data_IF_388888685243
#
_entry.id   IF_388888685243
#
_cell.length_a   1.000
_cell.length_b   1.000
_cell.length_c   1.000
_cell.angle_alpha   90.00
_cell.angle_beta   90.00
_cell.angle_gamma   90.00
#
_symmetry.space_group_name_H-M   'P 1'
#
loop_
_entity.id
_entity.type
_entity.pdbx_description
1 polymer ?
#
# COMPACT_ATOMS: atom_id res chain seq x y z
N UNK A 1 -19.80 -9.69 -10.42
CA UNK A 1 -19.10 -8.84 -10.44
C UNK A 1 -19.01 -7.08 -9.95
N UNK A 2 -18.54 -6.70 -8.82
CA UNK A 2 -19.72 -5.45 -8.49
C UNK A 2 -18.46 -4.49 -9.04
N UNK A 3 -19.11 -3.18 -9.80
CA UNK A 3 -18.73 -2.22 -10.77
C UNK A 3 -18.21 -1.16 -9.52
N UNK A 4 -18.67 -1.05 -8.27
CA UNK A 4 -18.35 0.19 -7.55
C UNK A 4 -17.04 -0.43 -7.09
N UNK A 5 -17.13 -1.51 -7.17
CA UNK A 5 -15.40 -1.91 -6.28
C UNK A 5 -14.52 -1.76 -6.98
N UNK A 6 -14.38 -1.88 -8.24
CA UNK A 6 -13.21 -2.14 -9.12
C UNK A 6 -12.39 -1.09 -9.32
N UNK A 7 -12.80 0.34 -9.16
CA UNK A 7 -12.23 1.45 -8.83
C UNK A 7 -10.90 1.57 -7.70
N UNK A 8 -11.43 1.10 -6.66
CA UNK A 8 -10.71 0.98 -5.05
C UNK A 8 -10.26 -0.03 -4.78
N UNK A 9 -10.54 -0.84 -6.07
CA UNK A 9 -9.21 -2.21 -6.03
C UNK A 9 -7.81 -1.99 -6.53
N UNK A 10 -8.31 -1.39 -7.75
CA UNK A 10 -7.10 -0.68 -8.48
C UNK A 10 -6.29 -0.03 -7.61
N UNK A 11 -6.96 1.22 -6.77
CA UNK A 11 -6.52 2.00 -6.30
C UNK A 11 -5.43 1.15 -5.32
N UNK A 12 -6.40 0.13 -4.48
CA UNK A 12 -5.25 -0.83 -3.59
C UNK A 12 -4.26 -1.54 -4.40
N UNK A 13 -4.57 -2.18 -5.47
CA UNK A 13 -3.30 -2.86 -6.47
C UNK A 13 -2.42 -1.93 -7.14
N UNK A 14 -2.21 -0.39 -7.13
CA UNK A 14 -1.24 0.54 -7.34
C UNK A 14 -0.57 1.03 -6.34
N UNK A 15 -1.15 0.97 -5.17
CA UNK A 15 -0.79 1.04 -4.33
C UNK A 15 0.61 0.56 -3.86
N UNK A 16 0.10 -0.87 -3.44
CA UNK A 16 0.97 -1.92 -3.31
C UNK A 16 1.90 -2.02 -4.56
N UNK A 17 1.95 -1.42 -5.78
CA UNK A 17 3.07 -1.67 -6.48
C UNK A 17 4.11 -0.41 -6.38
N UNK A 18 3.31 0.60 -6.13
CA UNK A 18 4.00 1.93 -5.36
C UNK A 18 5.40 1.60 -4.24
N UNK A 19 4.46 0.90 -3.26
CA UNK A 19 5.63 0.41 -2.07
C UNK A 19 6.19 -0.67 -2.62
N UNK A 20 6.09 -1.49 -3.25
CA UNK A 20 7.00 -2.50 -3.66
C UNK A 20 7.94 -2.17 -4.68
N UNK A 21 8.02 -1.27 -5.32
CA UNK A 21 8.82 -0.45 -6.41
C UNK A 21 9.93 0.59 -5.45
N UNK A 22 8.98 1.34 -4.75
CA UNK A 22 9.82 2.23 -3.56
C UNK A 22 10.76 0.96 -2.87
N UNK A 23 10.40 0.26 -2.18
CA UNK A 23 11.12 -1.06 -1.28
C UNK A 23 12.17 -1.77 -2.33
N UNK A 24 12.10 -1.64 -3.26
CA UNK A 24 12.63 -2.50 -4.16
C UNK A 24 14.08 -1.23 -4.48
N UNK A 25 13.65 -0.06 -4.43
CA UNK A 25 15.11 1.17 -4.66
C UNK A 25 15.75 1.22 -3.55
N UNK A 26 15.10 1.05 -2.48
CA UNK A 26 15.82 1.58 -0.98
C UNK A 26 14.83 0.40 -0.13
N UNK A 27 15.51 -0.69 0.83
CA UNK A 27 15.08 -1.56 1.32
C UNK A 27 15.40 -1.51 3.00
N UNK A 28 16.10 -0.42 2.91
CA UNK A 28 16.89 -0.32 4.57
C UNK A 28 15.48 0.03 5.58
N UNK A 29 14.56 0.96 5.64
CA UNK A 29 13.62 0.86 6.01
C UNK A 29 12.90 0.09 6.30
N UNK A 30 12.28 -1.06 5.36
CA UNK A 30 11.36 -1.87 5.59
C UNK A 30 12.33 -3.29 6.36
N UNK A 31 13.83 -3.24 6.28
CA UNK A 31 14.85 -3.83 7.21
C UNK A 31 14.69 -3.50 8.05
N UNK A 32 15.14 -2.02 8.37
CA UNK A 32 14.71 -1.23 10.17
C UNK A 32 13.69 -2.08 10.68
N UNK A 33 12.48 -1.29 10.15
CA UNK A 33 11.34 -1.88 11.04
C UNK A 33 10.75 -3.65 11.11
N UNK A 34 11.17 -4.52 10.33
CA UNK A 34 11.32 -6.10 10.88
C UNK A 34 11.97 -6.12 12.21
N UNK A 35 13.56 -5.41 11.78
CA UNK A 35 14.45 -5.40 12.70
C UNK A 35 14.02 -5.48 14.32
N UNK A 36 13.00 -4.13 13.92
CA UNK A 36 12.18 -3.58 15.23
C UNK A 36 11.35 -4.61 16.48
N UNK A 37 10.76 -5.29 15.30
CA UNK A 37 10.09 -6.86 15.69
C UNK A 37 10.94 -7.73 15.88
N UNK A 38 11.68 -7.88 16.07
CA UNK A 38 12.90 -8.59 16.00
C UNK A 38 13.03 -9.89 15.43
N UNK A 39 12.85 -9.59 14.20
CA UNK A 39 13.28 -10.38 12.67
C UNK A 39 14.33 -10.24 12.20
N UNK A 40 15.14 -11.60 12.33
CA UNK A 40 16.29 -11.79 11.57
C UNK A 40 16.51 -11.31 9.98
N UNK A 41 15.93 -10.19 9.58
CA UNK A 41 16.02 -10.16 8.15
C UNK A 41 17.36 -9.73 7.44
N UNK A 42 17.23 -9.93 6.04
CA UNK A 42 18.26 -9.18 5.14
C UNK A 42 17.84 -8.59 4.16
N UNK A 43 18.69 -7.96 3.56
CA UNK A 43 17.78 -6.80 2.46
C UNK A 43 17.26 -7.44 1.40
N UNK A 44 18.04 -8.54 0.83
CA UNK A 44 17.84 -9.32 -0.34
C UNK A 44 16.60 -9.98 0.36
N UNK A 45 16.14 -10.24 1.09
CA UNK A 45 14.55 -10.84 1.52
C UNK A 45 13.69 -9.64 1.77
N UNK A 46 13.57 -8.30 1.41
CA UNK A 46 13.05 -7.85 1.76
C UNK A 46 13.40 -7.22 0.52
N UNK A 47 13.76 -7.45 -0.73
CA UNK A 47 13.66 -6.98 -1.93
C UNK A 47 12.77 -8.01 -2.74
N UNK A 48 13.01 -9.07 -1.92
CA UNK A 48 12.41 -10.10 -2.76
C UNK A 48 10.63 -10.57 -2.62
N UNK A 49 10.46 -10.06 -1.18
CA UNK A 49 9.32 -9.77 -1.10
C UNK A 49 8.67 -8.13 -1.39
N UNK A 50 9.40 -7.46 -1.80
CA UNK A 50 9.09 -6.08 -2.66
C UNK A 50 8.65 -6.34 -4.11
N UNK A 51 8.85 -7.14 -4.74
CA UNK A 51 9.37 -7.70 -6.24
C UNK A 51 7.35 -8.41 -5.90
N UNK A 52 7.82 -9.52 -5.03
CA UNK A 52 6.35 -10.52 -5.14
C UNK A 52 5.29 -9.02 -4.40
N UNK A 53 5.33 -7.97 -3.95
CA UNK A 53 4.17 -7.06 -3.54
C UNK A 53 3.77 -6.32 -5.49
N UNK A 54 5.04 -5.82 -6.25
CA UNK A 54 4.59 -5.48 -7.31
C UNK A 54 4.43 -6.52 -8.32
N UNK A 55 4.43 -7.74 -8.64
CA UNK A 55 3.78 -9.10 -8.92
C UNK A 55 2.60 -9.44 -8.61
N UNK A 56 2.07 -9.07 -7.39
CA UNK A 56 0.64 -9.29 -7.06
C UNK A 56 -0.14 -7.81 -7.30
N UNK A 57 0.64 -6.86 -7.07
CA UNK A 57 -0.26 -5.76 -7.39
C UNK A 57 -0.36 -5.55 -8.80
N UNK A 58 0.54 -5.76 -9.81
CA UNK A 58 0.03 -5.44 -11.36
C UNK A 58 -0.92 -6.83 -11.62
N UNK A 59 -0.71 -8.15 -11.19
CA UNK A 59 -1.72 -9.37 -11.71
C UNK A 59 -2.85 -8.61 -11.07
N UNK A 60 -3.38 -8.30 -9.90
CA UNK A 60 -4.69 -7.71 -9.86
C UNK A 60 -5.21 -6.90 -10.05
N UNK A 61 -4.25 -5.64 -10.74
CA UNK A 61 -4.49 -4.36 -11.27
C UNK A 61 -5.10 -5.33 -13.06
N UNK A 62 -4.74 -5.63 -13.56
CA UNK A 62 -4.64 -6.12 -14.81
C UNK A 62 -5.82 -7.44 -14.84
N UNK A 63 -5.94 -8.81 -14.22
CA UNK A 63 -6.35 -9.74 -14.36
C UNK A 63 -6.89 -10.13 -13.00
N UNK A 64 -7.52 -9.29 -12.16
CA UNK A 64 -7.91 -9.98 -10.68
C UNK A 64 -8.78 -11.45 -10.89
N UNK A 65 -8.30 -12.06 -10.10
CA UNK A 65 -8.94 -13.54 -9.12
C UNK A 65 -9.65 -13.46 -8.34
N UNK A 66 -10.23 -13.93 -7.70
CA UNK A 66 -10.79 -14.02 -6.62
C UNK A 66 -9.06 -14.55 -5.53
N UNK A 67 -8.27 -15.42 -5.96
CA UNK A 67 -7.44 -15.64 -5.03
C UNK A 67 -6.25 -14.44 -4.77
N UNK A 68 -5.88 -14.11 -6.20
CA UNK A 68 -4.95 -12.85 -6.01
C UNK A 68 -5.72 -11.42 -5.20
N UNK A 69 -6.88 -11.41 -5.25
CA UNK A 69 -7.25 -10.53 -4.71
C UNK A 69 -7.58 -11.07 -3.16
N UNK A 70 -7.80 -12.04 -2.72
CA UNK A 70 -7.44 -12.53 -1.54
C UNK A 70 -6.00 -12.44 -0.51
N UNK A 71 -5.22 -12.72 -1.60
CA UNK A 71 -3.75 -12.37 -1.11
C UNK A 71 -3.25 -11.05 -0.82
N UNK A 72 -3.55 -10.09 -1.81
CA UNK A 72 -4.02 -8.92 -1.60
C UNK A 72 -4.23 -8.20 -0.32
N UNK A 73 -5.45 -8.35 0.18
CA UNK A 73 -6.64 -8.34 0.94
C UNK A 73 -5.47 -9.12 2.64
N UNK A 74 -4.90 -10.17 2.46
CA UNK A 74 -3.95 -10.28 3.38
C UNK A 74 -2.42 -9.71 3.67
N UNK A 75 -2.22 -8.92 2.51
CA UNK A 75 -1.13 -8.11 2.62
C UNK A 75 -0.95 -7.03 3.19
N UNK A 76 -2.44 -6.48 3.04
CA UNK A 76 -2.79 -5.27 3.85
C UNK A 76 -2.86 -5.49 4.95
N UNK A 77 -3.32 -6.41 5.38
CA UNK A 77 -3.69 -6.91 7.06
C UNK A 77 -2.71 -7.25 7.40
N UNK A 78 -1.36 -7.69 6.78
CA UNK A 78 -0.27 -7.65 7.92
C UNK A 78 0.72 -6.30 7.47
N UNK A 79 0.24 -5.36 6.58
CA UNK A 79 0.69 -4.66 6.90
C UNK A 79 0.11 -3.25 8.26
N UNK A 80 -0.99 -3.66 8.28
CA UNK A 80 -2.33 -3.31 9.19
C UNK A 80 -1.47 -3.50 10.47
N UNK A 81 -1.10 -5.11 10.82
CA UNK A 81 -0.97 -5.21 11.93
C UNK A 81 0.37 -5.17 12.07
N UNK A 82 1.84 -5.04 11.41
CA UNK A 82 2.42 -3.94 11.75
C UNK A 82 3.12 -3.41 11.85
N UNK A 83 2.00 -2.00 11.43
CA UNK A 83 1.87 -0.55 11.50
C UNK A 83 1.51 -0.87 13.23
N UNK A 84 0.67 -1.51 13.65
CA UNK A 84 0.34 -1.78 14.86
C UNK A 84 1.03 -1.89 15.90
N UNK A 85 1.81 -2.67 15.59
CA UNK A 85 3.26 -3.16 16.53
C UNK A 85 4.43 -2.62 16.44
N UNK A 86 4.76 -1.40 15.27
CA UNK A 86 5.39 -0.46 15.47
C UNK A 86 5.10 0.65 16.45
N UNK A 87 3.77 1.25 16.15
CA UNK A 87 3.45 2.48 16.80
C UNK A 87 3.61 2.57 18.15
N UNK A 88 3.45 1.31 19.11
CA UNK A 88 3.66 1.27 20.36
C UNK A 88 5.30 1.39 20.88
N UNK A 89 6.53 1.38 19.53
CA UNK A 89 7.85 1.09 20.00
C UNK A 89 8.05 2.76 19.46
N UNK A 90 7.57 3.20 18.42
CA UNK A 90 7.82 4.51 18.10
C UNK A 90 9.01 4.55 16.53
N UNK A 91 8.89 3.43 15.83
CA UNK A 91 9.45 3.15 14.67
C UNK A 91 8.83 3.02 13.68
N UNK A 92 9.43 4.00 12.74
CA UNK A 92 9.31 3.51 11.38
C UNK A 92 8.19 2.37 10.41
N UNK A 93 7.47 2.66 9.59
CA UNK A 93 6.77 1.13 9.02
C UNK A 93 7.70 0.51 7.94
N UNK A 94 8.42 1.44 7.46
CA UNK A 94 9.40 1.46 6.34
C UNK A 94 8.48 0.97 4.72
N UNK A 95 7.02 1.21 5.08
CA UNK A 95 6.66 0.69 3.88
C UNK A 95 6.56 1.29 2.44
N UNK A 96 7.17 2.64 2.51
CA UNK A 96 7.58 3.41 1.25
C UNK A 96 8.80 3.41 1.01
N UNK A 97 10.10 2.87 1.71
CA UNK A 97 11.50 2.89 1.08
C UNK A 97 11.76 3.97 1.73
N UNK A 98 11.39 4.87 2.95
CA UNK A 98 12.60 5.81 3.68
C UNK A 98 13.82 5.52 3.77
N UNK A 99 14.88 6.47 3.41
CA UNK A 99 16.29 6.33 4.02
C UNK A 99 16.65 6.73 5.44
N UNK A 100 16.66 5.77 6.16
CA UNK A 100 17.28 6.56 7.83
C UNK A 100 18.41 7.24 7.56
N UNK A 101 19.32 6.64 6.03
CA UNK A 101 20.70 7.20 5.96
C UNK A 101 20.85 9.06 5.76
N UNK A 102 19.78 9.33 5.29
CA UNK A 102 20.23 10.69 5.20
C UNK A 102 19.68 12.05 6.28
N UNK A 103 19.69 11.12 8.05
CA UNK A 103 19.63 12.07 8.89
C UNK A 103 18.26 13.04 8.88
N UNK A 104 17.01 12.18 8.33
CA UNK A 104 15.62 12.83 8.18
C UNK A 104 15.07 11.65 9.22
N UNK A 105 14.05 12.08 10.62
CA UNK A 105 14.02 11.62 11.34
C UNK A 105 12.70 10.66 10.32
N UNK A 106 13.10 9.86 10.75
CA UNK A 106 12.04 8.53 10.17
C UNK A 106 10.83 8.52 10.84
N UNK A 107 9.50 8.92 10.59
CA UNK A 107 8.52 9.16 10.73
C UNK A 107 7.84 7.69 11.03
N UNK A 108 7.43 8.35 12.62
CA UNK A 108 6.73 6.59 13.50
C UNK A 108 5.48 6.52 12.68
N UNK A 109 5.43 5.48 12.83
CA UNK A 109 4.16 4.45 12.57
C UNK A 109 2.91 5.10 13.38
N UNK A 110 2.14 5.81 12.20
CA UNK A 110 0.84 6.22 12.54
C UNK A 110 -0.65 5.68 13.02
N UNK A 111 -1.31 6.28 13.74
CA UNK A 111 -2.44 5.84 13.31
C UNK A 111 -3.40 5.91 11.79
N UNK A 112 -2.61 6.80 11.16
CA UNK A 112 -3.21 6.93 9.54
C UNK A 112 -2.75 5.62 8.76
N UNK A 113 -1.20 4.77 9.04
CA UNK A 113 -0.76 4.09 8.59
C UNK A 113 -1.75 2.68 8.86
N UNK A 114 -1.96 2.56 9.63
CA UNK A 114 -2.89 1.29 10.35
C UNK A 114 -4.50 1.08 9.31
N UNK A 115 -5.00 2.65 9.84
CA UNK A 115 -5.99 3.10 8.99
C UNK A 115 -6.40 2.83 7.40
N UNK A 116 -5.18 3.67 6.88
CA UNK A 116 -5.50 3.43 5.45
C UNK A 116 -5.10 1.77 5.28
N UNK A 117 -3.78 1.03 5.79
CA UNK A 117 -3.82 -0.50 5.24
C UNK A 117 -5.09 -1.10 5.48
N UNK A 118 -5.95 -1.23 6.68
CA UNK A 118 -6.81 -1.59 6.97
C UNK A 118 -8.11 -1.20 5.89
N UNK A 119 -8.69 -0.29 5.88
CA UNK A 119 -9.16 0.00 4.62
C UNK A 119 -9.19 -0.23 3.06
N UNK A 120 -7.96 -0.28 2.66
CA UNK A 120 -7.48 -1.08 1.70
C UNK A 120 -7.40 -2.20 1.03
N UNK A 121 -7.26 -3.19 2.94
CA UNK A 121 -7.29 -4.83 2.98
C UNK A 121 -8.87 -5.01 2.92
N UNK A 122 -9.97 -3.87 3.50
CA UNK A 122 -11.34 -4.30 3.75
C UNK A 122 -11.63 -4.46 2.00
N UNK A 123 -11.56 -2.94 1.00
CA UNK A 123 -11.84 -3.18 -0.15
C UNK A 123 -11.41 -4.59 -1.16
N UNK A 124 -10.32 -4.18 -0.88
CA UNK A 124 -9.61 -6.11 -1.47
C UNK A 124 -10.85 -7.32 -0.22
N UNK A 125 -10.62 -7.17 0.72
CA UNK A 125 -11.50 -8.69 1.19
C UNK A 125 -13.70 -8.83 0.50
N UNK A 126 -13.60 -7.39 0.47
CA UNK A 126 -15.11 -7.52 -0.03
C UNK A 126 -15.16 -7.72 -1.37
N UNK A 127 -14.05 -7.27 -2.16
CA UNK A 127 -14.04 -7.76 -3.52
C UNK A 127 -13.76 -8.88 -3.91
N UNK A 128 -12.78 -9.47 -3.22
CA UNK A 128 -12.54 -10.96 -3.05
C UNK A 128 -14.14 -11.98 -3.07
N UNK A 129 -14.97 -11.54 -1.88
CA UNK A 129 -15.86 -11.85 -1.98
C UNK A 129 -17.44 -12.02 -2.91
N UNK A 130 -17.04 -10.92 -3.71
CA UNK A 130 -18.59 -10.52 -4.72
C UNK A 130 -18.08 -10.34 -6.08
N UNK A 131 -16.09 -10.30 -6.09
CA UNK A 131 -15.64 -10.16 -7.76
C UNK A 131 -15.72 -9.02 -8.17
N UNK A 132 -14.54 -8.35 -8.77
CA UNK A 132 -14.20 -7.32 -9.26
C UNK A 132 -13.74 -7.45 -10.89
N UNK A 133 -13.87 -5.93 -11.37
CA UNK A 133 -13.04 -6.09 -12.70
C UNK A 133 -11.59 -5.65 -12.69
N UNK A 134 -10.97 -6.11 -13.57
CA UNK A 134 -9.66 -5.68 -13.96
C UNK A 134 -9.42 -4.35 -14.91
N UNK A 135 -8.07 -3.33 -14.92
CA UNK A 135 -7.81 -2.14 -15.88
C UNK A 135 -8.57 -2.32 -16.84
N UNK A 136 -8.59 -3.69 -17.74
CA UNK A 136 -9.15 -3.58 -19.28
C UNK A 136 -10.87 -3.10 -19.34
N UNK A 137 -11.24 -3.60 -17.95
CA UNK A 137 -12.99 -3.24 -18.00
C UNK A 137 -12.94 -1.34 -17.63
N UNK A 138 -12.10 -0.57 -16.95
CA UNK A 138 -12.08 0.78 -17.37
C UNK A 138 -11.67 1.21 -18.38
N UNK A 139 -11.08 0.77 -19.11
CA UNK A 139 -10.33 0.81 -20.46
C UNK A 139 -11.33 0.84 -21.48
N UNK A 140 -12.35 -0.51 -21.45
CA UNK A 140 -12.96 -0.47 -22.45
C UNK A 140 -14.61 0.34 -21.87
N UNK A 141 -14.70 1.25 -21.02
CA UNK A 141 -15.70 2.32 -21.27
C UNK A 141 -16.07 3.21 -22.01
N UNK A 142 -16.87 3.84 -22.35
CA UNK A 142 -16.69 4.94 -23.19
C UNK A 142 -15.94 5.77 -22.81
N UNK A 143 -15.67 7.18 -24.17
CA UNK A 143 -14.40 7.41 -23.17
C UNK A 143 -14.24 8.49 -22.40
N UNK A 144 -15.28 9.41 -22.13
CA UNK A 144 -15.45 10.26 -21.12
C UNK A 144 -15.83 9.32 -20.16
N UNK A 145 -15.97 8.18 -19.39
CA UNK A 145 -16.28 7.77 -18.26
C UNK A 145 -14.64 7.10 -18.09
N UNK A 146 -14.34 6.66 -19.41
CA UNK A 146 -12.51 5.88 -19.09
C UNK A 146 -11.94 6.96 -18.62
N UNK A 147 -12.08 8.33 -19.02
CA UNK A 147 -10.80 9.40 -18.32
C UNK A 147 -11.53 9.68 -17.48
N UNK A 148 -12.74 9.91 -16.64
CA UNK A 148 -13.05 10.21 -15.45
C UNK A 148 -12.50 9.19 -14.32
N UNK A 149 -12.32 7.78 -14.92
CA UNK A 149 -12.24 6.94 -14.05
C UNK A 149 -11.17 6.61 -13.87
N UNK A 150 -10.12 7.07 -14.99
CA UNK A 150 -8.53 7.05 -15.08
C UNK A 150 -8.02 8.18 -13.84
N UNK A 151 -8.52 9.47 -14.34
CA UNK A 151 -8.48 10.54 -13.27
C UNK A 151 -8.69 10.11 -12.01
N UNK A 152 -9.89 9.89 -11.67
CA UNK A 152 -10.24 9.10 -10.42
C UNK A 152 -9.16 8.35 -9.32
N UNK A 153 -9.06 7.57 -10.31
CA UNK A 153 -8.03 6.18 -9.55
C UNK A 153 -6.69 6.97 -9.59
N UNK A 154 -6.03 7.95 -10.33
CA UNK A 154 -4.36 8.08 -10.17
C UNK A 154 -4.68 9.08 -9.07
N UNK A 155 -5.94 10.17 -8.70
CA UNK A 155 -6.10 10.86 -8.07
C UNK A 155 -6.71 10.51 -6.16
N UNK A 156 -6.71 9.22 -6.55
CA UNK A 156 -7.32 8.38 -5.39
C UNK A 156 -5.43 7.69 -4.86
N UNK A 157 -5.18 7.40 -5.66
CA UNK A 157 -3.69 6.52 -5.55
C UNK A 157 -2.78 7.47 -5.31
N UNK A 158 -2.71 8.55 -5.74
CA UNK A 158 -2.15 9.81 -5.04
C UNK A 158 -2.53 10.44 -3.71
N UNK A 159 -3.74 10.41 -3.42
CA UNK A 159 -4.16 10.55 -2.43
C UNK A 159 -3.80 10.19 -0.76
N UNK A 160 -3.81 8.25 -1.57
CA UNK A 160 -3.02 7.56 -0.52
C UNK A 160 -1.98 7.46 -0.46
N UNK A 161 -1.02 7.52 -1.30
CA UNK A 161 0.44 7.65 -1.15
C UNK A 161 0.76 9.19 -0.32
N UNK A 162 0.27 10.16 -0.56
CA UNK A 162 0.11 11.53 0.85
C UNK A 162 -0.20 11.11 1.74
N UNK A 163 -1.28 10.03 2.28
CA UNK A 163 -1.84 9.93 3.48
C UNK A 163 -0.39 9.20 4.22
N UNK A 164 0.03 8.28 3.50
CA UNK A 164 1.08 7.53 3.75
C UNK A 164 2.53 8.20 3.85
N UNK A 165 2.80 9.03 3.61
CA UNK A 165 4.17 9.99 3.27
C UNK A 165 4.13 11.13 3.80
N UNK A 166 2.95 11.90 3.88
CA UNK A 166 3.00 13.26 3.86
C UNK A 166 2.34 13.97 4.69
N UNK A 167 1.30 13.32 5.23
CA UNK A 167 0.06 13.49 6.56
C UNK A 167 0.90 13.15 7.71
N UNK A 168 1.44 12.11 7.65
CA UNK A 168 1.85 12.38 9.28
C UNK A 168 2.87 13.25 9.93
N UNK A 169 4.03 14.12 8.83
CA UNK A 169 5.27 14.61 8.51
C UNK A 169 4.15 16.20 8.75
N UNK A 170 3.44 16.39 8.19
CA UNK A 170 2.72 17.47 8.18
C UNK A 170 1.96 17.58 9.87
N UNK A 171 1.55 16.45 9.95
CA UNK A 171 0.93 16.55 11.52
C UNK A 171 1.83 16.58 12.55
N UNK A 172 2.80 16.50 12.19
CA UNK A 172 3.73 16.17 13.70
C UNK A 172 4.39 17.82 13.56
N UNK A 173 4.93 18.42 12.58
CA UNK A 173 5.00 19.59 12.31
C UNK A 173 4.10 20.58 12.70
N UNK A 174 3.07 20.32 13.09
CA UNK A 174 2.28 21.40 13.22
C UNK A 174 1.80 21.09 14.96
N UNK A 175 1.56 19.47 15.54
CA UNK A 175 1.23 19.54 16.78
C UNK A 175 2.23 19.77 17.60
N UNK A 176 3.49 19.77 17.27
CA UNK A 176 4.72 20.79 17.75
C UNK A 176 5.01 18.98 19.03
N UNK A 177 4.93 17.80 18.48
CA UNK A 177 5.47 16.04 18.99
C UNK A 177 6.46 16.12 18.10
#
# INVERSE_FOLDING_TARGET
MSQALTPPLIVAALVLCAAGALKLRSPHGATGALRALGLPVRPWMVAALAAGELVLGVTCAVDPTRATIAILAGTYATFAGVATALAGGGAACGCFGEDSDNGEDETPASALHWMASAALGAVALVAALVGSHGLSWVLGRPAAQAIALVIGIGGALYAVVLAYTVVPRAWTSWSGE
#
